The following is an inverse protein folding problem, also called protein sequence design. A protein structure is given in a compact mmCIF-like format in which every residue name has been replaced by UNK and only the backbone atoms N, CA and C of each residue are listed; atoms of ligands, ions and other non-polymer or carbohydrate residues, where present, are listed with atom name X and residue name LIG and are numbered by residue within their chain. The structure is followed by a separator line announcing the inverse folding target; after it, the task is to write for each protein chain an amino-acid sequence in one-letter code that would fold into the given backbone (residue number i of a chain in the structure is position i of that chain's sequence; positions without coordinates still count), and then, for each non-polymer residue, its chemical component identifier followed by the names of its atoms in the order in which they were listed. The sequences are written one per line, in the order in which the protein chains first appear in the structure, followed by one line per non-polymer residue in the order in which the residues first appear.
data_IF_527222921929
#
_entry.id   IF_527222921929
#
_cell.length_a   1.000
_cell.length_b   1.000
_cell.length_c   1.000
_cell.angle_alpha   90.00
_cell.angle_beta   90.00
_cell.angle_gamma   90.00
#
_symmetry.space_group_name_H-M   'P 1'
#
loop_
_entity.id
_entity.type
_entity.pdbx_description
1 polymer ?
#
# COMPACT_ATOMS: atom_id res chain seq x y z
N UNK A 1 15.17 -13.57 -6.02
CA UNK A 1 14.34 -11.88 -5.14
C UNK A 1 13.32 -12.13 -5.07
N UNK A 2 12.74 -11.56 -3.79
CA UNK A 2 11.33 -12.04 -3.69
C UNK A 2 10.41 -11.39 -4.77
N UNK A 3 9.56 -12.14 -5.62
CA UNK A 3 9.28 -12.05 -7.20
C UNK A 3 7.66 -11.44 -6.27
N UNK A 4 8.17 -9.60 -6.69
CA UNK A 4 6.57 -9.19 -6.26
C UNK A 4 5.89 -9.03 -7.30
N UNK A 5 4.51 -9.31 -7.74
CA UNK A 5 3.20 -9.29 -8.86
C UNK A 5 3.24 -7.78 -9.03
N UNK A 6 2.51 -7.51 -10.10
CA UNK A 6 2.67 -6.50 -10.93
C UNK A 6 1.58 -5.59 -9.62
N UNK A 7 0.42 -5.92 -9.28
CA UNK A 7 0.35 -4.96 -8.10
C UNK A 7 0.66 -4.84 -7.13
N UNK A 8 1.38 -6.06 -6.40
CA UNK A 8 2.73 -5.54 -5.48
C UNK A 8 3.46 -4.85 -5.55
N UNK A 9 4.43 -4.77 -6.88
CA UNK A 9 5.49 -3.89 -7.37
C UNK A 9 4.48 -1.99 -7.28
N UNK A 10 3.49 -2.18 -7.58
CA UNK A 10 3.10 -0.64 -7.97
C UNK A 10 2.83 -0.18 -6.34
N UNK A 11 1.90 -1.05 -5.64
CA UNK A 11 1.51 -0.72 -4.00
C UNK A 11 3.03 -0.01 -3.59
N UNK A 12 4.48 -0.97 -3.92
CA UNK A 12 5.63 -0.91 -3.22
C UNK A 12 5.89 0.27 -3.46
N UNK A 13 6.09 0.61 -4.69
CA UNK A 13 6.36 1.94 -5.34
C UNK A 13 5.51 3.09 -5.02
N UNK A 14 4.12 3.02 -4.82
CA UNK A 14 3.60 4.05 -4.03
C UNK A 14 3.97 4.18 -2.37
N UNK A 15 4.15 3.36 -2.00
CA UNK A 15 4.56 3.51 -0.39
C UNK A 15 6.05 4.39 -0.07
N UNK A 16 7.28 3.35 -1.02
CA UNK A 16 8.23 3.73 -1.17
C UNK A 16 8.54 5.73 -1.29
N UNK A 17 7.39 6.00 -2.61
CA UNK A 17 7.91 7.55 -2.65
C UNK A 17 7.20 8.23 -1.51
N UNK A 18 6.24 8.02 -1.29
CA UNK A 18 5.68 8.67 0.23
C UNK A 18 5.97 8.67 1.06
N UNK A 19 6.54 7.44 2.02
CA UNK A 19 7.13 7.39 3.19
C UNK A 19 8.89 7.99 2.54
N UNK A 20 9.27 8.09 1.49
CA UNK A 20 11.10 8.19 1.02
C UNK A 20 12.08 7.43 1.60
N UNK A 21 10.88 5.95 1.52
CA UNK A 21 12.28 4.91 1.77
C UNK A 21 12.99 4.25 0.93
N UNK A 22 14.22 3.46 1.52
CA UNK A 22 14.76 2.55 -0.08
C UNK A 22 13.53 1.34 -0.14
N UNK A 23 13.30 1.32 -1.43
CA UNK A 23 12.34 -0.26 -2.00
C UNK A 23 12.78 -1.20 -1.21
N UNK A 24 14.29 -1.83 -1.02
CA UNK A 24 14.35 -2.73 -0.33
C UNK A 24 14.21 -3.14 1.20
N UNK A 25 13.89 -1.99 1.53
CA UNK A 25 13.26 -1.56 3.45
C UNK A 25 12.06 -2.06 3.37
N UNK A 26 11.00 -2.16 2.23
CA UNK A 26 9.98 -2.43 2.09
C UNK A 26 9.83 -4.07 1.66
N UNK A 27 9.58 -5.07 2.47
CA UNK A 27 9.00 -6.11 2.24
C UNK A 27 7.27 -6.83 2.75
N UNK A 28 7.11 -7.98 2.05
CA UNK A 28 6.18 -8.56 2.21
C UNK A 28 5.39 -8.11 3.86
N UNK A 29 6.17 -8.29 5.23
CA UNK A 29 6.27 -8.49 6.40
C UNK A 29 5.92 -7.09 6.87
N UNK A 30 6.62 -6.16 6.20
CA UNK A 30 6.58 -4.80 6.12
C UNK A 30 5.31 -3.75 6.87
N UNK A 31 4.79 -3.27 7.70
CA UNK A 31 4.53 -2.07 8.51
C UNK A 31 4.47 -1.07 7.53
N UNK A 32 3.57 -0.38 7.36
CA UNK A 32 3.60 0.70 7.16
C UNK A 32 4.30 2.06 8.13
N UNK A 33 3.86 1.60 9.24
CA UNK A 33 4.10 2.00 11.18
C UNK A 33 6.05 1.61 10.94
N UNK A 34 5.95 0.69 10.80
CA UNK A 34 7.90 0.24 10.63
C UNK A 34 8.45 0.90 9.67
N UNK A 35 8.03 0.67 8.94
CA UNK A 35 8.59 2.21 7.51
C UNK A 35 9.01 3.75 7.82
N UNK A 36 8.19 3.92 8.90
CA UNK A 36 8.62 4.89 9.11
C UNK A 36 7.29 6.21 8.60
N UNK A 37 6.05 5.23 8.71
CA UNK A 37 4.74 5.98 8.26
C UNK A 37 3.91 6.22 9.22
N UNK A 38 3.57 7.39 9.64
CA UNK A 38 2.36 7.81 10.22
C UNK A 38 0.77 7.50 9.93
N UNK A 39 -0.09 7.68 10.72
CA UNK A 39 -1.44 7.30 10.43
C UNK A 39 -1.97 7.96 9.10
N UNK A 40 -1.49 9.63 9.28
CA UNK A 40 -1.72 10.60 7.80
C UNK A 40 -1.05 10.31 6.51
N UNK A 41 0.21 9.65 6.50
CA UNK A 41 0.41 9.12 5.48
C UNK A 41 -0.01 7.47 4.77
N UNK A 42 -0.52 6.88 6.20
CA UNK A 42 -1.44 5.87 5.33
C UNK A 42 -2.67 6.33 5.01
N UNK A 43 -3.35 7.34 5.05
CA UNK A 43 -4.55 8.50 4.51
C UNK A 43 -4.16 8.68 2.97
N UNK A 44 -2.84 9.51 2.94
CA UNK A 44 -2.45 9.80 1.62
C UNK A 44 -2.11 8.48 0.69
N UNK A 45 -1.39 7.72 1.15
CA UNK A 45 -0.99 6.64 0.08
C UNK A 45 -2.60 5.82 -0.18
N UNK A 46 -3.64 5.64 0.95
CA UNK A 46 -4.99 5.55 0.42
C UNK A 46 -5.12 6.00 -0.54
N UNK A 47 -5.54 7.15 -0.68
CA UNK A 47 -6.02 8.26 -1.56
C UNK A 47 -5.09 8.37 -3.24
N UNK A 48 -3.93 7.89 -2.92
CA UNK A 48 -3.41 7.61 -3.94
C UNK A 48 -3.51 6.25 -4.53
N UNK A 49 -4.04 5.21 -3.89
CA UNK A 49 -3.86 4.05 -4.01
C UNK A 49 -5.61 3.66 -5.40
N UNK A 50 -6.76 4.66 -4.83
CA UNK A 50 -7.50 5.10 -5.43
C UNK A 50 -7.73 5.65 -6.41
N UNK A 51 -6.72 6.86 -6.73
CA UNK A 51 -6.66 7.35 -8.12
C UNK A 51 -5.92 6.67 -8.50
N UNK A 52 -4.64 5.91 -8.00
CA UNK A 52 -3.83 4.78 -9.20
C UNK A 52 -4.38 3.76 -9.84
N UNK A 53 -5.06 3.57 -9.38
CA UNK A 53 -5.68 1.85 -9.39
C UNK A 53 -7.44 2.15 -9.93
N UNK A 54 -7.53 3.47 -10.07
CA UNK A 54 -9.27 3.96 -10.29
C UNK A 54 -10.14 3.22 -9.55
N UNK A 55 -10.17 2.88 -8.14
CA UNK A 55 -10.65 2.00 -7.18
C UNK A 55 -11.55 3.06 -5.91
N UNK A 56 -12.12 2.40 -5.33
CA UNK A 56 -12.97 3.09 -4.29
C UNK A 56 -13.09 2.06 -3.05
N UNK A 57 -11.76 2.50 -1.95
CA UNK A 57 -11.62 2.08 -0.82
C UNK A 57 -12.51 2.63 0.30
N UNK A 58 -13.31 2.11 0.71
CA UNK A 58 -14.53 1.99 1.77
C UNK A 58 -13.52 2.47 2.99
N UNK A 59 -13.89 3.65 3.93
CA UNK A 59 -13.25 4.19 4.78
C UNK A 59 -12.97 2.80 6.07
N UNK A 60 -13.73 1.87 6.28
CA UNK A 60 -13.49 0.42 6.68
C UNK A 60 -12.66 -0.48 6.33
N UNK A 61 -12.00 -0.51 4.77
CA UNK A 61 -11.15 -0.97 4.15
C UNK A 61 -10.09 -0.35 4.69
N UNK A 62 -9.80 0.58 4.23
CA UNK A 62 -9.08 1.82 4.37
C UNK A 62 -8.38 1.72 5.81
N UNK A 63 -8.94 1.56 6.98
CA UNK A 63 -8.18 1.05 8.79
C UNK A 63 -7.79 0.42 8.41
N UNK A 64 -7.76 -0.75 7.80
CA UNK A 64 -7.09 -2.25 8.05
C UNK A 64 -5.72 -2.22 7.08
N UNK A 65 -5.72 -0.96 6.62
CA UNK A 65 -4.91 -1.24 5.56
C UNK A 65 -3.55 -0.38 6.71
N UNK A 66 -2.70 -1.25 7.63
CA UNK A 66 -1.72 -1.44 8.74
C UNK A 66 -0.23 -1.99 7.83
N UNK A 67 -0.05 -2.43 6.84
CA UNK A 67 1.12 -3.63 6.21
C UNK A 67 0.70 -3.30 4.94
N UNK A 68 2.13 -3.39 4.18
CA UNK A 68 2.53 -3.79 2.92
C UNK A 68 1.36 -4.70 1.93
N UNK A 69 1.14 -5.57 2.74
CA UNK A 69 0.24 -7.13 2.58
C UNK A 69 -0.86 -6.25 2.60
N UNK A 70 -1.61 -5.97 3.57
CA UNK A 70 -3.17 -5.60 3.88
C UNK A 70 -3.63 -4.53 2.53
N UNK A 71 -2.10 -3.64 2.44
CA UNK A 71 -3.03 -2.23 0.93
C UNK A 71 -2.97 -3.33 -0.10
N UNK A 72 -1.94 -4.26 -0.13
CA UNK A 72 -2.39 -5.46 -1.77
C UNK A 72 -3.20 -5.87 -1.66
N UNK A 73 -3.78 -6.34 -0.43
CA UNK A 73 -5.07 -7.31 -0.32
C UNK A 73 -6.40 -6.56 -1.36
N UNK A 74 -6.47 -5.48 0.21
CA UNK A 74 -7.51 -4.62 -0.02
C UNK A 74 -7.57 -3.64 -1.87
N UNK A 75 -6.50 -3.50 -2.41
CA UNK A 75 -6.70 -3.36 -3.93
C UNK A 75 -6.63 -4.48 -4.86
N UNK A 76 -6.39 -5.66 -4.76
CA UNK A 76 -6.11 -6.95 -4.95
C UNK A 76 -8.19 -6.94 -5.12
N UNK A 77 -8.82 -6.75 -3.88
CA UNK A 77 -10.03 -7.34 -3.48
C UNK A 77 -10.98 -6.10 -4.31
N UNK A 78 -10.60 -5.27 -4.73
CA UNK A 78 -11.43 -4.08 -5.05
C UNK A 78 -11.01 -3.85 -7.04
N UNK A 79 -9.76 -4.48 -7.74
CA UNK A 79 -9.75 -4.26 -9.15
C UNK A 79 -10.20 -5.44 -9.74
N UNK A 80 -10.56 -6.68 -8.95
CA UNK A 80 -11.23 -8.11 -9.18
C UNK A 80 -13.00 -7.72 -9.48
N UNK A 81 -13.07 -6.79 -9.33
CA UNK A 81 -14.68 -6.48 -9.36
C UNK A 81 -15.23 -6.07 -10.86
#
# INVERSE_FOLDING_TARGET
MEDFDDIEQQVRNIIVEQLQVDVRNVTKDSTIDGLGGDSLKALQILSLFETHFNISISDEDAIKINSFKSAVEVVRKHLKK
#
